data_IF_642302476619
#
_entry.id   IF_642302476619
#
_cell.length_a   1.000
_cell.length_b   1.000
_cell.length_c   1.000
_cell.angle_alpha   90.00
_cell.angle_beta   90.00
_cell.angle_gamma   90.00
#
_symmetry.space_group_name_H-M   'P 1'
#
loop_
_entity.id
_entity.type
_entity.pdbx_description
1 polymer ?
#
# COMPACT_ATOMS: atom_id res chain seq x y z
N UNK A 1 -1.42 -7.03 29.29
CA UNK A 1 -0.99 -7.20 28.58
C UNK A 1 -1.97 -7.14 27.28
N UNK A 2 -2.18 -5.29 26.71
CA UNK A 2 -2.76 -5.32 25.41
C UNK A 2 -2.62 -5.68 24.57
N UNK A 3 -3.36 -6.73 23.93
CA UNK A 3 -3.17 -6.84 22.40
C UNK A 3 -2.59 -5.95 21.49
N UNK A 4 -1.59 -6.05 20.92
CA UNK A 4 -1.24 -5.07 19.67
C UNK A 4 -2.11 -5.39 18.25
N UNK A 5 -3.07 -4.79 17.89
CA UNK A 5 -3.42 -4.88 16.66
C UNK A 5 -3.21 -3.99 15.42
N UNK A 6 -3.16 -4.81 14.13
CA UNK A 6 -3.14 -4.06 12.73
C UNK A 6 -3.66 -5.08 12.03
N UNK A 7 -3.40 -4.78 10.38
CA UNK A 7 -4.51 -4.94 9.88
C UNK A 7 -4.53 -6.17 8.84
N UNK A 8 -3.52 -7.34 9.18
CA UNK A 8 -3.17 -8.41 9.36
C UNK A 8 -4.22 -9.38 10.55
N UNK A 9 -4.55 -8.67 11.77
CA UNK A 9 -5.54 -9.05 12.28
C UNK A 9 -7.11 -9.13 11.76
N UNK A 10 -7.39 -8.32 10.90
CA UNK A 10 -8.54 -8.40 10.26
C UNK A 10 -8.56 -9.61 9.11
N UNK A 11 -6.97 -10.01 8.76
CA UNK A 11 -7.31 -11.18 7.44
C UNK A 11 -6.92 -12.57 8.94
N UNK A 12 -6.53 -12.49 9.95
CA UNK A 12 -7.12 -13.53 10.83
C UNK A 12 -8.45 -13.84 10.78
N UNK A 13 -8.76 -12.79 11.39
CA UNK A 13 -10.42 -12.91 11.41
C UNK A 13 -11.28 -13.60 10.12
N UNK A 14 -11.07 -13.07 9.37
CA UNK A 14 -11.43 -14.03 8.41
C UNK A 14 -10.85 -15.64 8.03
N UNK A 15 -9.83 -15.81 8.76
CA UNK A 15 -9.51 -17.09 8.23
C UNK A 15 -10.01 -17.94 9.52
N UNK A 16 -9.97 -17.51 10.45
CA UNK A 16 -11.29 -17.89 11.80
C UNK A 16 -12.35 -17.97 11.58
N UNK A 17 -12.87 -17.66 10.46
CA UNK A 17 -14.78 -17.45 10.34
C UNK A 17 -15.34 -18.94 10.04
N UNK A 18 -16.55 -19.19 10.50
CA UNK A 18 -16.96 -20.85 10.40
C UNK A 18 -17.73 -20.80 9.20
N UNK A 19 -18.28 -19.54 8.38
CA UNK A 19 -18.22 -19.72 6.94
C UNK A 19 -17.06 -19.99 6.07
N UNK A 20 -16.80 -21.03 5.17
CA UNK A 20 -16.04 -21.34 4.47
C UNK A 20 -15.09 -20.55 3.27
N UNK A 21 -16.43 -20.16 2.37
CA UNK A 21 -16.01 -19.45 1.61
C UNK A 21 -15.62 -17.63 2.03
N UNK A 22 -15.84 -17.30 3.47
CA UNK A 22 -15.36 -16.15 4.12
C UNK A 22 -13.66 -16.56 4.50
N UNK A 23 -13.69 -17.70 5.18
CA UNK A 23 -12.33 -18.32 5.72
C UNK A 23 -11.06 -18.72 4.30
N UNK A 24 -11.91 -19.15 3.28
CA UNK A 24 -10.42 -19.15 2.27
C UNK A 24 -10.58 -17.89 1.34
N UNK A 25 -11.44 -17.01 0.84
CA UNK A 25 -11.02 -15.51 1.05
C UNK A 25 -9.83 -14.73 1.84
N UNK A 26 -10.07 -15.52 3.40
CA UNK A 26 -8.81 -14.83 4.49
C UNK A 26 -7.84 -15.64 3.79
N UNK A 27 -7.44 -16.75 3.56
CA UNK A 27 -6.32 -17.42 3.46
C UNK A 27 -6.43 -17.04 2.12
N UNK A 28 -6.47 -16.63 1.21
CA UNK A 28 -5.57 -15.89 -0.33
C UNK A 28 -5.66 -14.63 0.23
N UNK A 29 -6.09 -13.97 0.84
CA UNK A 29 -5.61 -12.68 1.38
C UNK A 29 -4.13 -12.48 2.27
N UNK A 30 -3.85 -13.53 2.93
CA UNK A 30 -3.08 -13.96 3.95
C UNK A 30 -1.27 -14.16 3.08
N UNK A 31 -1.60 -15.23 1.83
CA UNK A 31 -1.02 -15.93 1.12
C UNK A 31 -0.37 -14.53 0.04
N UNK A 32 -1.51 -13.58 -0.41
CA UNK A 32 -0.89 -12.86 -0.62
C UNK A 32 -0.04 -11.36 -0.50
N UNK A 33 -0.37 -11.19 1.14
CA UNK A 33 0.39 -10.19 1.85
C UNK A 33 1.89 -10.95 2.48
N UNK A 34 2.23 -12.47 2.44
CA UNK A 34 3.42 -12.86 3.22
C UNK A 34 4.63 -12.79 2.45
N UNK A 35 4.26 -12.61 1.22
CA UNK A 35 5.60 -12.91 -0.12
C UNK A 35 6.45 -11.86 -0.67
N UNK A 36 5.56 -10.96 -0.59
CA UNK A 36 6.19 -9.60 -1.62
C UNK A 36 5.89 -7.92 -0.67
N UNK A 37 6.30 -7.25 -1.52
CA UNK A 37 6.19 -6.13 -0.78
C UNK A 37 4.99 -5.47 -0.40
N UNK A 38 3.97 -5.80 -0.20
CA UNK A 38 2.42 -5.82 0.44
C UNK A 38 2.68 -5.65 1.98
N UNK A 39 3.41 -6.82 2.25
CA UNK A 39 4.14 -6.58 3.78
C UNK A 39 4.49 -5.34 4.72
N UNK A 40 4.70 -4.70 3.62
CA UNK A 40 5.00 -3.24 4.07
C UNK A 40 3.37 -2.35 4.58
N UNK A 41 2.41 -2.84 3.74
CA UNK A 41 1.02 -1.98 3.76
C UNK A 41 0.66 -2.86 4.72
N UNK A 42 0.54 -4.11 5.21
CA UNK A 42 -0.16 -5.10 6.23
C UNK A 42 0.81 -5.51 7.40
N UNK A 43 0.31 -4.83 8.59
CA UNK A 43 0.94 -5.15 9.70
C UNK A 43 0.48 -5.76 10.85
N UNK A 44 1.04 -6.40 12.18
CA UNK A 44 0.59 -7.40 12.81
C UNK A 44 0.41 -6.17 14.24
N UNK A 45 0.62 -5.00 13.53
CA UNK A 45 0.52 -3.65 15.28
C UNK A 45 2.32 -3.86 15.57
N UNK A 46 3.01 -4.63 15.32
CA UNK A 46 4.38 -4.27 16.13
C UNK A 46 5.01 -3.47 15.74
N UNK A 47 5.04 -2.50 14.70
CA UNK A 47 5.62 -1.77 14.26
C UNK A 47 4.41 -0.26 14.52
N UNK A 48 5.20 0.69 14.70
CA UNK A 48 4.27 1.95 14.47
C UNK A 48 3.85 2.21 12.57
N UNK A 49 2.59 2.58 12.72
CA UNK A 49 2.07 2.96 11.55
C UNK A 49 2.47 4.50 11.05
N UNK A 50 2.23 4.59 9.73
CA UNK A 50 2.72 5.70 9.39
C UNK A 50 1.58 7.20 9.92
N UNK A 51 1.95 8.05 10.58
CA UNK A 51 1.05 8.87 11.18
C UNK A 51 1.13 10.19 10.53
N UNK A 52 0.21 10.47 10.11
CA UNK A 52 -0.20 12.06 8.89
C UNK A 52 0.23 13.00 9.95
N UNK A 53 -0.11 13.00 11.64
CA UNK A 53 0.45 14.15 12.48
C UNK A 53 2.36 14.56 12.46
N UNK A 54 2.94 13.42 12.52
CA UNK A 54 4.01 13.52 12.50
C UNK A 54 4.53 15.16 11.47
N UNK A 55 5.74 15.48 12.35
CA UNK A 55 6.31 16.62 12.05
C UNK A 55 7.44 16.77 10.34
N UNK A 56 8.02 15.17 10.56
CA UNK A 56 8.74 15.11 9.71
C UNK A 56 8.38 13.60 9.10
N UNK A 57 8.45 13.19 7.86
CA UNK A 57 8.60 11.41 7.78
C UNK A 57 8.96 11.44 6.25
N UNK A 58 10.35 10.38 6.86
CA UNK A 58 11.11 10.02 5.78
C UNK A 58 10.32 8.56 5.02
N UNK A 59 10.25 8.52 3.89
CA UNK A 59 9.87 6.82 3.47
C UNK A 59 10.92 6.67 2.25
N UNK A 60 11.30 5.46 2.94
CA UNK A 60 12.13 5.04 1.74
C UNK A 60 11.37 3.22 1.42
N UNK A 61 11.15 2.67 0.54
CA UNK A 61 10.68 1.60 -0.13
C UNK A 61 12.03 0.79 -1.30
N UNK A 62 12.07 -0.21 -0.74
CA UNK A 62 13.67 -0.88 -1.60
C UNK A 62 12.65 -2.23 -1.86
N UNK A 63 13.20 -2.57 -3.27
CA UNK A 63 12.98 -3.69 -3.80
C UNK A 63 11.58 -3.62 -4.45
N UNK A 64 11.42 -2.51 -4.91
CA UNK A 64 9.89 -2.13 -6.03
C UNK A 64 10.53 -2.17 -7.41
N UNK A 65 9.61 -3.27 -7.59
CA UNK A 65 9.50 -3.54 -9.22
C UNK A 65 8.65 -2.78 -9.87
N UNK A 66 8.59 -2.05 -10.82
CA UNK A 66 8.72 -1.12 -11.75
C UNK A 66 7.89 -1.45 -13.14
N UNK A 67 6.80 -1.19 -13.69
CA UNK A 67 6.44 -1.43 -15.37
C UNK A 67 7.23 -0.02 -15.86
N UNK A 68 6.96 -0.34 -17.08
CA UNK A 68 8.05 0.69 -18.11
C UNK A 68 6.98 1.50 -18.64
N UNK A 69 6.68 2.87 -18.80
CA UNK A 69 5.65 3.87 -19.28
C UNK A 69 4.63 3.55 -20.42
N UNK A 70 5.94 2.52 -21.56
CA UNK A 70 5.16 2.23 -22.94
C UNK A 70 4.93 0.54 -21.99
N UNK A 71 4.93 -0.37 -21.18
CA UNK A 71 3.82 -1.18 -21.23
C UNK A 71 2.92 -1.43 -21.81
N UNK A 72 1.93 -2.53 -21.92
CA UNK A 72 0.58 -2.76 -21.89
C UNK A 72 0.73 -3.12 -20.29
N UNK A 73 -0.44 -2.48 -19.74
CA UNK A 73 -1.09 -2.54 -18.84
C UNK A 73 -1.67 -4.34 -18.08
N UNK A 74 -1.83 -4.67 -19.71
CA UNK A 74 -2.06 -5.87 -19.18
C UNK A 74 -1.08 -6.83 -19.17
N UNK A 75 0.42 -6.18 -19.41
CA UNK A 75 0.96 -7.55 -19.51
C UNK A 75 2.33 -7.08 -18.27
N UNK A 76 1.61 -6.91 -17.43
CA UNK A 76 2.30 -6.17 -15.92
C UNK A 76 2.47 -7.65 -15.04
N UNK A 77 3.77 -8.25 -14.69
CA UNK A 77 3.84 -8.97 -13.61
C UNK A 77 3.26 -8.80 -12.17
N UNK A 78 3.08 -9.75 -11.69
CA UNK A 78 2.34 -9.42 -10.04
C UNK A 78 3.29 -8.76 -9.52
N UNK A 79 4.65 -8.78 -9.54
CA UNK A 79 5.47 -7.88 -8.35
C UNK A 79 5.43 -6.25 -9.17
N UNK A 80 5.25 -6.05 -10.29
CA UNK A 80 4.84 -4.88 -11.03
C UNK A 80 3.54 -4.23 -10.44
N UNK A 81 2.56 -5.34 -10.48
CA UNK A 81 1.30 -4.64 -9.90
C UNK A 81 1.25 -3.96 -8.76
N UNK A 82 2.25 -5.07 -7.44
CA UNK A 82 2.45 -4.87 -6.66
C UNK A 82 3.30 -3.22 -5.76
N UNK A 83 4.02 -3.40 -6.96
CA UNK A 83 4.67 -1.73 -6.68
C UNK A 83 3.84 -1.04 -7.35
N UNK A 84 3.31 -0.68 -7.89
CA UNK A 84 2.00 0.62 -9.18
C UNK A 84 1.02 0.29 -7.12
N UNK A 85 0.67 -0.73 -7.09
CA UNK A 85 -0.47 -0.87 -5.88
C UNK A 85 0.28 0.22 -4.29
N UNK A 86 1.33 0.20 -3.80
CA UNK A 86 2.54 0.18 -2.68
C UNK A 86 2.76 2.16 -3.13
N UNK A 87 2.77 2.64 -4.29
CA UNK A 87 3.10 3.73 -4.84
C UNK A 87 1.72 4.39 -4.86
N UNK A 88 0.83 3.95 -5.42
CA UNK A 88 -0.75 4.73 -5.02
C UNK A 88 -0.86 4.68 -3.65
N UNK A 89 -0.74 3.60 -2.81
CA UNK A 89 -0.91 4.32 -1.29
C UNK A 89 -0.08 5.04 -0.74
N UNK A 90 1.06 5.06 -1.08
CA UNK A 90 1.53 6.20 -0.74
C UNK A 90 1.26 7.85 -1.26
N UNK A 91 1.12 7.95 -2.75
CA UNK A 91 0.46 8.84 -3.40
C UNK A 91 -0.73 9.41 -2.63
N UNK A 92 -1.62 8.55 -1.91
CA UNK A 92 -2.72 9.14 -1.49
C UNK A 92 -2.30 9.37 -0.04
N UNK A 93 -1.60 9.04 0.97
CA UNK A 93 -0.56 9.47 1.89
C UNK A 93 -0.25 10.63 2.05
N UNK A 94 0.42 11.14 0.68
CA UNK A 94 1.14 12.16 0.79
C UNK A 94 0.33 13.19 0.40
N UNK A 95 -0.95 12.64 -0.76
CA UNK A 95 -2.28 13.85 -1.49
C UNK A 95 -2.89 14.41 0.43
N UNK A 96 -2.82 13.42 1.50
CA UNK A 96 -3.26 13.42 2.87
C UNK A 96 -2.56 14.37 3.73
N UNK A 97 -1.51 14.54 4.08
CA UNK A 97 -0.30 14.89 4.20
C UNK A 97 -0.09 16.37 4.04
N UNK A 98 -0.52 16.11 2.72
CA UNK A 98 -0.03 18.06 2.22
C UNK A 98 -1.30 18.24 2.21
N UNK A 99 -2.56 17.74 2.41
CA UNK A 99 -3.81 18.78 2.39
C UNK A 99 -4.16 19.30 3.58
N UNK A 100 -3.30 19.04 4.91
CA UNK A 100 -3.67 19.99 6.64
C UNK A 100 -3.26 21.69 5.83
N UNK A 101 -4.15 22.13 5.89
CA UNK A 101 -4.17 23.95 5.63
C UNK A 101 -3.53 24.34 6.80
N UNK A 102 -3.41 23.91 7.84
CA UNK A 102 -2.86 24.29 9.65
C UNK A 102 -1.66 24.76 9.83
N UNK A 103 -1.06 23.75 8.43
CA UNK A 103 0.41 24.01 8.34
C UNK A 103 1.29 23.95 7.22
N UNK A 104 2.50 25.04 6.93
CA UNK A 104 2.80 24.76 5.60
C UNK A 104 3.73 23.31 5.38
N UNK A 105 3.24 22.70 4.54
CA UNK A 105 3.59 21.64 4.01
C UNK A 105 4.70 21.69 3.37
N UNK A 106 5.82 20.80 2.86
CA UNK A 106 6.96 20.61 1.88
C UNK A 106 7.11 18.93 1.47
N UNK A 107 6.75 18.48 0.64
CA UNK A 107 7.21 17.21 -0.02
C UNK A 107 8.11 17.21 -0.91
N UNK A 108 8.96 16.07 -0.52
CA UNK A 108 10.27 15.99 -1.82
C UNK A 108 10.13 14.47 -1.99
N UNK A 109 10.19 14.01 -3.21
CA UNK A 109 9.76 12.98 -4.30
C UNK A 109 10.99 13.06 -5.06
N UNK A 110 11.96 11.66 -4.21
CA UNK A 110 13.31 11.54 -5.40
C UNK A 110 12.10 10.66 -6.24
N UNK A 111 12.64 10.51 -7.45
CA UNK A 111 11.28 9.27 -8.68
C UNK A 111 10.15 10.06 -8.40
N UNK A 112 9.88 11.18 -8.77
CA UNK A 112 8.41 11.69 -9.06
C UNK A 112 7.67 11.76 -10.28
N UNK A 113 8.34 11.38 -11.27
CA UNK A 113 7.83 10.94 -12.42
C UNK A 113 7.35 9.47 -12.40
N UNK A 114 6.69 8.62 -11.10
CA UNK A 114 6.56 7.09 -10.83
C UNK A 114 4.85 7.42 -10.58
N UNK A 115 4.56 8.71 -9.88
CA UNK A 115 3.38 9.34 -9.89
C UNK A 115 2.68 9.79 -10.56
N UNK A 116 3.43 10.56 -11.86
CA UNK A 116 2.78 10.27 -13.41
C UNK A 116 2.17 8.84 -13.76
N UNK A 117 2.81 8.19 -13.80
CA UNK A 117 2.47 7.14 -14.04
C UNK A 117 0.82 5.87 -13.24
N UNK A 118 1.25 6.69 -11.79
CA UNK A 118 -0.33 6.96 -11.33
C UNK A 118 -1.53 7.55 -11.58
N UNK A 119 -1.61 8.76 -12.41
CA UNK A 119 -2.29 9.24 -12.57
C UNK A 119 -2.97 8.39 -13.95
N UNK A 120 -2.31 8.07 -14.92
CA UNK A 120 -2.27 7.06 -15.93
C UNK A 120 -3.55 6.09 -15.44
N UNK A 121 -3.07 5.09 -14.26
CA UNK A 121 -3.43 4.00 -13.85
C UNK A 121 -4.76 4.18 -12.93
N UNK A 122 -4.89 5.05 -12.95
CA UNK A 122 -5.91 5.45 -11.86
C UNK A 122 -7.41 5.47 -12.73
N UNK A 123 -6.84 6.31 -13.85
CA UNK A 123 -8.01 6.46 -15.26
C UNK A 123 -8.08 5.09 -15.98
N UNK A 124 -7.70 3.70 -15.14
CA UNK A 124 -7.57 2.34 -15.79
C UNK A 124 -8.20 1.48 -15.29
N UNK A 125 -8.45 2.14 -13.97
CA UNK A 125 -9.08 1.65 -12.37
C UNK A 125 -10.67 2.17 -12.33
N UNK A 126 -10.52 3.26 -12.53
CA UNK A 126 -12.02 3.96 -12.59
C UNK A 126 -12.81 3.51 -13.52
N UNK A 127 -13.29 1.93 -13.64
CA UNK A 127 -14.43 1.88 -14.00
C UNK A 127 -15.98 1.81 -13.49
#
# INVERSE_FOLDING_TARGET
>A
MVKKVGSLNVIEKLQNNEDEHVKNAGDLLFEKTQNNILKLVFSDGTNPALNIQEKATILQVKGLDMPKADDDTSSYSTSEKNGITLMLLIGKFLEKFGSRRDVQTTIFIDEGGLLVLQDKVKKLVSV
#
